data_IF_090509281220
#
_entry.id   IF_090509281220
#
_cell.length_a   1.000
_cell.length_b   1.000
_cell.length_c   1.000
_cell.angle_alpha   90.00
_cell.angle_beta   90.00
_cell.angle_gamma   90.00
#
_symmetry.space_group_name_H-M   'P 1'
#
loop_
_entity.id
_entity.type
_entity.pdbx_description
1 polymer ?
#
# COMPACT_ATOMS: atom_id res chain seq x y z
N UNK A 1 -17.27 68.83 20.04
CA UNK A 1 -16.40 67.58 20.11
C UNK A 1 -16.84 66.60 19.90
N UNK A 2 -16.89 65.67 18.47
CA UNK A 2 -16.93 64.27 18.28
C UNK A 2 -15.81 63.69 17.69
N UNK A 3 -15.44 62.55 18.43
CA UNK A 3 -14.27 61.87 18.68
C UNK A 3 -14.79 60.57 17.25
N UNK A 4 -14.49 60.90 16.44
CA UNK A 4 -14.32 59.47 15.34
C UNK A 4 -13.40 58.44 16.10
N UNK A 5 -13.72 57.40 16.64
CA UNK A 5 -13.20 56.71 16.66
C UNK A 5 -12.66 55.49 15.10
N UNK A 6 -11.68 55.49 15.04
CA UNK A 6 -11.19 54.87 13.82
C UNK A 6 -10.76 52.99 14.11
N UNK A 7 -12.01 52.22 14.27
CA UNK A 7 -11.62 50.82 14.05
C UNK A 7 -10.57 50.34 12.77
N UNK A 8 -9.38 49.68 13.30
CA UNK A 8 -8.81 49.45 12.87
C UNK A 8 -9.16 47.77 12.64
N UNK A 9 -9.63 46.86 11.64
CA UNK A 9 -10.12 45.50 11.78
C UNK A 9 -8.97 44.82 11.44
N UNK A 10 -8.07 43.94 12.29
CA UNK A 10 -7.10 43.56 12.20
C UNK A 10 -7.57 41.81 11.44
N UNK A 11 -7.82 41.97 9.71
CA UNK A 11 -7.92 40.96 9.38
C UNK A 11 -6.82 39.51 10.00
N UNK A 12 -6.67 38.81 11.01
CA UNK A 12 -6.04 37.74 10.86
C UNK A 12 -7.05 36.74 9.90
N UNK A 13 -5.59 36.36 8.90
CA UNK A 13 -5.47 35.86 7.86
C UNK A 13 -5.35 34.15 8.69
N UNK A 14 -6.44 33.66 9.01
CA UNK A 14 -5.59 32.21 9.13
C UNK A 14 -5.45 31.44 8.14
N UNK A 15 -4.37 30.94 7.77
CA UNK A 15 -4.14 30.07 6.90
C UNK A 15 -5.26 29.35 6.80
N UNK A 16 -5.82 28.91 5.69
CA UNK A 16 -6.89 28.23 5.56
C UNK A 16 -6.68 26.88 5.11
N UNK A 17 -5.77 25.86 6.64
CA UNK A 17 -6.63 24.49 6.29
C UNK A 17 -7.28 24.48 5.51
N UNK A 18 -6.68 23.91 3.91
CA UNK A 18 -7.20 23.29 3.03
C UNK A 18 -7.93 22.14 3.40
N UNK A 19 -9.42 21.64 3.54
CA UNK A 19 -10.17 20.65 3.84
C UNK A 19 -9.28 19.69 3.01
N UNK A 20 -8.60 18.96 3.89
CA UNK A 20 -8.29 17.52 2.76
C UNK A 20 -9.43 16.63 2.35
N UNK A 21 -9.72 16.57 1.42
CA UNK A 21 -10.72 16.23 -0.09
C UNK A 21 -10.08 14.27 1.33
N UNK A 22 -11.37 13.95 1.79
CA UNK A 22 -11.14 12.68 2.58
C UNK A 22 -10.29 11.44 1.67
N UNK A 23 -9.07 11.32 1.84
CA UNK A 23 -8.51 10.50 1.09
C UNK A 23 -8.30 9.32 1.84
N UNK A 24 -8.66 9.05 2.72
CA UNK A 24 -8.67 7.77 3.68
C UNK A 24 -9.75 7.21 3.67
N UNK A 25 -10.18 6.17 3.14
CA UNK A 25 -11.61 5.21 3.54
C UNK A 25 -10.62 3.75 3.89
N UNK A 26 -11.48 3.74 5.25
CA UNK A 26 -10.90 2.08 6.15
C UNK A 26 -12.67 1.29 6.06
N UNK A 27 -12.31 0.46 5.43
CA UNK A 27 -13.32 -0.31 5.67
C UNK A 27 -13.14 -1.97 4.67
N UNK A 28 -13.97 -2.97 5.26
CA UNK A 28 -13.65 -4.19 4.55
C UNK A 28 -14.09 -3.97 3.07
N UNK A 29 -13.78 -4.63 2.08
CA UNK A 29 -13.68 -4.65 0.50
C UNK A 29 -14.80 -5.85 0.38
N UNK A 30 -15.69 -6.08 -0.55
CA UNK A 30 -17.11 -7.11 -0.67
C UNK A 30 -16.12 -8.24 -1.21
N UNK A 31 -15.60 -7.68 -2.19
CA UNK A 31 -14.39 -8.64 -2.94
C UNK A 31 -13.49 -9.74 -2.82
N UNK A 32 -13.05 -8.67 -1.38
CA UNK A 32 -11.56 -9.22 -0.97
C UNK A 32 -12.42 -10.52 0.38
N UNK A 33 -13.21 -9.70 1.02
CA UNK A 33 -14.01 -10.71 2.00
C UNK A 33 -14.24 -11.73 0.83
N UNK A 34 -15.56 -11.86 -0.07
CA UNK A 34 -15.75 -13.03 -0.97
C UNK A 34 -14.40 -13.87 -0.70
N UNK A 35 -13.58 -13.54 -1.96
CA UNK A 35 -12.24 -14.62 -1.57
C UNK A 35 -11.86 -15.23 -0.35
N UNK A 36 -11.13 -14.43 0.53
CA UNK A 36 -10.90 -14.80 1.92
C UNK A 36 -12.35 -15.93 2.11
N UNK A 37 -13.30 -16.01 2.05
CA UNK A 37 -14.22 -16.92 2.50
C UNK A 37 -14.14 -18.33 1.34
N UNK A 38 -14.20 -18.01 -0.14
CA UNK A 38 -14.10 -19.03 -0.78
C UNK A 38 -12.76 -19.72 -0.66
N UNK A 39 -11.38 -18.53 -0.53
CA UNK A 39 -10.24 -19.58 0.24
C UNK A 39 -10.23 -20.34 1.21
N UNK A 40 -10.60 -19.87 2.54
CA UNK A 40 -11.10 -20.84 3.80
C UNK A 40 -11.46 -21.49 3.37
N UNK A 41 -12.71 -21.40 2.73
CA UNK A 41 -13.81 -23.02 2.38
C UNK A 41 -13.07 -23.92 1.37
N UNK A 42 -12.11 -23.88 0.69
CA UNK A 42 -11.84 -24.44 0.41
C UNK A 42 -9.88 -25.26 1.02
N UNK A 43 -9.73 -25.08 1.96
CA UNK A 43 -8.61 -25.30 2.60
C UNK A 43 -7.27 -24.66 2.36
N UNK A 44 -7.45 -23.61 1.53
CA UNK A 44 -5.85 -22.82 0.68
C UNK A 44 -5.78 -21.42 1.34
N UNK A 45 -6.59 -21.22 2.34
CA UNK A 45 -5.90 -20.24 3.48
C UNK A 45 -6.20 -20.71 4.68
N UNK A 46 -5.43 -19.84 5.44
CA UNK A 46 -5.56 -20.22 6.75
C UNK A 46 -6.67 -19.75 7.64
N UNK A 47 -6.75 -20.57 8.34
CA UNK A 47 -8.12 -20.22 9.57
C UNK A 47 -8.12 -19.05 10.23
N UNK A 48 -9.09 -18.02 10.42
CA UNK A 48 -9.29 -17.14 10.48
C UNK A 48 -8.80 -16.73 12.01
N UNK A 49 -8.13 -15.66 13.03
CA UNK A 49 -8.06 -16.13 14.23
C UNK A 49 -9.47 -15.73 15.10
N UNK A 50 -9.82 -16.70 15.81
CA UNK A 50 -11.36 -16.60 16.79
C UNK A 50 -11.96 -15.08 17.21
N UNK A 51 -13.10 -14.75 16.60
CA UNK A 51 -13.76 -13.23 16.61
C UNK A 51 -15.16 -14.29 16.49
N UNK A 52 -16.44 -13.20 17.24
CA UNK A 52 -17.45 -13.04 17.14
C UNK A 52 -18.24 -13.35 15.64
N UNK A 53 -17.06 -12.16 14.90
CA UNK A 53 -17.62 -12.57 13.68
C UNK A 53 -17.09 -13.39 12.88
N UNK A 54 -16.05 -14.24 12.51
CA UNK A 54 -15.15 -15.74 12.30
C UNK A 54 -16.43 -16.77 12.48
N UNK A 55 -16.49 -16.66 13.80
CA UNK A 55 -17.30 -17.82 14.03
C UNK A 55 -18.65 -17.33 12.96
N UNK A 56 -19.84 -16.37 12.68
CA UNK A 56 -20.95 -16.22 12.32
C UNK A 56 -20.71 -16.25 10.87
N UNK A 57 -19.00 -15.94 10.07
CA UNK A 57 -18.74 -15.77 8.98
C UNK A 57 -18.55 -17.54 8.46
N UNK A 58 -17.94 -18.26 9.06
CA UNK A 58 -17.42 -19.61 8.84
C UNK A 58 -18.92 -20.42 9.46
N UNK A 59 -19.61 -20.16 10.00
CA UNK A 59 -21.04 -21.08 10.04
C UNK A 59 -21.97 -20.86 8.95
N UNK A 60 -21.92 -19.09 8.69
CA UNK A 60 -23.10 -19.21 7.16
C UNK A 60 -22.68 -20.05 6.55
N UNK A 61 -21.26 -19.66 5.43
CA UNK A 61 -20.77 -20.16 4.73
C UNK A 61 -20.52 -21.65 4.82
N UNK A 62 -20.50 -22.50 5.40
CA UNK A 62 -19.85 -24.25 5.80
C UNK A 62 -20.73 -25.04 4.40
N UNK A 63 -21.87 -24.87 4.85
CA UNK A 63 -22.72 -25.60 3.71
C UNK A 63 -22.26 -25.58 2.45
N UNK A 64 -21.50 -24.10 1.72
CA UNK A 64 -21.22 -24.17 0.75
C UNK A 64 -19.86 -24.41 0.14
N UNK A 65 -19.50 -25.50 0.61
CA UNK A 65 -17.78 -26.24 0.40
C UNK A 65 -17.56 -27.18 -0.61
N UNK A 66 -18.82 -27.33 -1.03
CA UNK A 66 -18.93 -28.19 -2.39
C UNK A 66 -19.14 -26.99 -3.64
N UNK A 67 -19.80 -26.08 -3.58
CA UNK A 67 -19.77 -24.73 -4.77
C UNK A 67 -18.37 -25.05 -5.33
N UNK A 68 -19.11 -24.86 -7.03
CA UNK A 68 -17.95 -25.08 -7.72
C UNK A 68 -16.58 -23.92 -8.22
N UNK A 69 -16.90 -22.61 -7.11
CA UNK A 69 -15.84 -21.54 -6.66
C UNK A 69 -14.89 -22.07 -5.87
N UNK A 70 -15.29 -22.88 -4.97
CA UNK A 70 -14.28 -23.69 -3.51
C UNK A 70 -13.66 -24.89 -4.21
N UNK A 71 -14.55 -25.65 -5.34
CA UNK A 71 -13.78 -26.82 -6.24
C UNK A 71 -12.48 -26.25 -6.46
N UNK A 72 -13.01 -24.90 -7.52
CA UNK A 72 -11.85 -24.65 -8.79
C UNK A 72 -10.89 -24.50 -7.87
N UNK A 73 -11.00 -23.43 -6.76
CA UNK A 73 -9.29 -23.04 -6.43
C UNK A 73 -9.11 -24.46 -5.17
N UNK A 74 -9.74 -24.98 -5.11
CA UNK A 74 -8.65 -26.04 -4.30
C UNK A 74 -7.33 -27.16 -5.52
N UNK A 75 -7.77 -26.60 -6.96
CA UNK A 75 -7.41 -27.25 -8.00
C UNK A 75 -6.27 -26.14 -8.20
N UNK A 76 -6.01 -25.48 -7.51
CA UNK A 76 -4.72 -24.14 -7.93
C UNK A 76 -4.24 -24.59 -6.60
N UNK A 77 -2.39 -24.70 -7.35
CA UNK A 77 -0.92 -24.57 -6.69
C UNK A 77 -0.84 -24.26 -5.22
N UNK A 78 0.09 -23.88 -4.86
CA UNK A 78 0.54 -23.60 -3.98
C UNK A 78 -0.14 -22.14 -3.84
N UNK A 79 -0.95 -21.64 -2.48
CA UNK A 79 -1.66 -20.11 -2.23
C UNK A 79 -1.12 -19.82 -2.22
N UNK A 80 -1.64 -18.50 -3.43
CA UNK A 80 -1.10 -17.03 -3.54
C UNK A 80 -2.11 -16.28 -2.68
N UNK A 81 -1.60 -15.50 -1.52
CA UNK A 81 -2.81 -14.92 -0.57
C UNK A 81 -2.80 -13.20 -1.15
N UNK A 82 -2.47 -12.50 -2.48
CA UNK A 82 -2.50 -11.24 -2.43
C UNK A 82 -4.10 -11.37 -3.14
N UNK A 83 -5.10 -11.64 -2.54
CA UNK A 83 -6.56 -11.81 -2.28
C UNK A 83 -7.75 -10.20 -2.84
N UNK A 84 -6.77 -8.90 -2.66
CA UNK A 84 -6.75 -7.55 -2.78
C UNK A 84 -6.71 -7.90 -4.69
N UNK A 85 -5.51 -8.32 -4.84
CA UNK A 85 -5.62 -7.95 -6.68
C UNK A 85 -6.84 -8.65 -6.84
N UNK A 86 -7.47 -9.97 -6.91
CA UNK A 86 -8.81 -10.26 -7.37
C UNK A 86 -9.77 -9.35 -6.82
N UNK A 87 -9.76 -9.19 -5.57
CA UNK A 87 -11.25 -8.33 -5.28
C UNK A 87 -11.55 -6.76 -5.49
N UNK A 88 -10.15 -6.67 -5.88
CA UNK A 88 -10.24 -5.12 -6.84
C UNK A 88 -10.87 -5.01 -8.73
N UNK A 89 -10.58 -6.44 -8.73
CA UNK A 89 -11.38 -6.75 -10.31
C UNK A 89 -12.85 -6.56 -10.24
N UNK A 90 -13.67 -6.18 -9.13
CA UNK A 90 -14.77 -6.63 -8.81
C UNK A 90 -15.34 -5.21 -8.39
N UNK A 91 -16.48 -4.77 -9.47
CA UNK A 91 -16.79 -3.44 -8.74
C UNK A 91 -18.64 -3.69 -8.99
N UNK A 92 -19.52 -2.29 -9.14
CA UNK A 92 -20.61 -2.26 -8.68
C UNK A 92 -21.73 -3.17 -8.22
N UNK A 93 -21.01 -3.82 -6.96
CA UNK A 93 -22.05 -4.75 -5.93
C UNK A 93 -23.61 -4.11 -5.49
N UNK A 94 -24.18 -4.95 -5.57
CA UNK A 94 -24.37 -6.41 -5.32
C UNK A 94 -24.50 -6.83 -6.93
N UNK A 95 -24.92 -5.50 -8.06
CA UNK A 95 -24.31 -6.32 -9.51
C UNK A 95 -23.23 -6.30 -10.14
N UNK A 96 -22.29 -7.24 -9.78
CA UNK A 96 -21.11 -7.30 -9.75
C UNK A 96 -20.76 -7.17 -10.83
N UNK A 97 -20.03 -6.15 -11.61
CA UNK A 97 -18.97 -6.23 -12.75
C UNK A 97 -17.54 -6.77 -12.38
N UNK A 98 -17.04 -7.52 -13.55
CA UNK A 98 -15.75 -8.20 -12.98
C UNK A 98 -14.76 -6.96 -14.78
N UNK A 99 -13.85 -6.70 -13.96
CA UNK A 99 -13.06 -5.80 -14.58
C UNK A 99 -11.60 -7.22 -15.02
N UNK A 100 -11.49 -7.49 -16.54
CA UNK A 100 -10.27 -8.40 -16.69
C UNK A 100 -9.00 -7.74 -17.02
N UNK A 101 -8.22 -7.31 -16.15
CA UNK A 101 -6.82 -7.15 -16.45
C UNK A 101 -5.99 -7.51 -17.62
N UNK A 102 -5.37 -6.64 -18.38
CA UNK A 102 -4.11 -7.17 -19.07
C UNK A 102 -3.17 -8.21 -18.29
N UNK A 103 -2.43 -7.59 -17.10
CA UNK A 103 -1.72 -8.23 -16.26
C UNK A 103 -2.12 -8.50 -15.04
N UNK A 104 -2.23 -9.81 -14.28
CA UNK A 104 -2.12 -9.71 -12.71
C UNK A 104 -0.75 -10.63 -12.21
N UNK A 105 -0.47 -10.31 -10.81
CA UNK A 105 -0.04 -11.70 -10.34
C UNK A 105 -0.46 -12.93 -10.07
N UNK A 106 -1.63 -13.19 -10.10
CA UNK A 106 -2.14 -14.09 -10.21
C UNK A 106 -2.24 -15.14 -11.56
N UNK A 107 -2.09 -14.13 -12.70
CA UNK A 107 -2.23 -14.84 -13.87
C UNK A 107 -0.88 -15.55 -14.43
N UNK A 108 0.06 -14.74 -13.39
CA UNK A 108 1.50 -15.40 -13.78
C UNK A 108 1.56 -16.99 -13.14
N UNK A 109 0.89 -17.14 -11.51
CA UNK A 109 0.81 -18.62 -10.81
C UNK A 109 0.03 -19.06 -11.41
N UNK A 110 -1.03 -18.71 -12.15
CA UNK A 110 -2.48 -20.09 -12.32
C UNK A 110 -2.92 -19.78 -14.10
N UNK A 111 -1.89 -18.64 -14.96
CA UNK A 111 -2.61 -18.76 -16.01
C UNK A 111 -4.04 -18.02 -16.13
N UNK A 112 -4.46 -16.99 -16.94
CA UNK A 112 -5.31 -16.23 -16.99
C UNK A 112 -6.65 -16.93 -17.40
N UNK A 113 -6.89 -17.53 -18.01
CA UNK A 113 -7.76 -18.00 -18.19
C UNK A 113 -8.65 -18.93 -16.96
N UNK A 114 -7.66 -19.58 -15.96
CA UNK A 114 -7.98 -20.41 -15.07
C UNK A 114 -8.74 -18.97 -14.08
N UNK A 115 -7.66 -18.48 -13.73
CA UNK A 115 -7.91 -16.88 -13.07
C UNK A 115 -9.33 -16.26 -13.36
N UNK A 116 -9.95 -16.19 -14.70
CA UNK A 116 -10.79 -15.44 -14.59
C UNK A 116 -12.20 -16.31 -14.85
N UNK A 117 -11.96 -17.52 -15.25
CA UNK A 117 -12.87 -18.76 -14.78
C UNK A 117 -13.13 -18.71 -13.20
N UNK A 118 -12.04 -18.63 -12.34
CA UNK A 118 -11.78 -18.44 -10.78
C UNK A 118 -13.02 -17.31 -10.21
N UNK A 119 -12.44 -16.05 -11.00
CA UNK A 119 -13.46 -14.93 -10.59
C UNK A 119 -14.94 -14.79 -10.90
N UNK A 120 -15.08 -15.51 -12.19
CA UNK A 120 -16.50 -15.68 -12.65
C UNK A 120 -17.29 -16.72 -11.23
N UNK A 121 -16.89 -17.90 -11.12
CA UNK A 121 -17.32 -18.58 -10.19
C UNK A 121 -17.63 -18.11 -8.87
N UNK A 122 -16.68 -17.44 -8.42
CA UNK A 122 -16.57 -16.65 -6.97
C UNK A 122 -18.35 -15.54 -7.22
N UNK A 123 -18.25 -14.78 -8.24
CA UNK A 123 -19.24 -14.09 -8.65
C UNK A 123 -20.89 -14.91 -8.39
N UNK A 124 -20.74 -16.20 -9.27
CA UNK A 124 -21.64 -17.19 -9.24
C UNK A 124 -22.22 -17.64 -7.33
N UNK A 125 -20.75 -17.88 -6.83
CA UNK A 125 -20.68 -17.91 -4.91
C UNK A 125 -21.68 -16.60 -4.10
N UNK A 126 -21.43 -15.86 -5.08
CA UNK A 126 -21.88 -14.59 -3.90
C UNK A 126 -23.41 -14.73 -4.72
N UNK A 127 -24.13 -14.81 -5.45
CA UNK A 127 -25.42 -14.94 -5.80
C UNK A 127 -25.71 -16.23 -4.99
N UNK A 128 -25.43 -17.15 -5.26
CA UNK A 128 -25.83 -18.45 -4.34
C UNK A 128 -25.68 -18.56 -3.68
N UNK A 129 -25.47 -17.76 -2.15
CA UNK A 129 -24.89 -17.75 -0.71
C UNK A 129 -25.56 -16.65 -0.48
N UNK A 130 -26.42 -15.86 -1.29
CA UNK A 130 -26.91 -14.33 -0.98
C UNK A 130 -25.76 -13.68 0.02
N UNK A 131 -24.29 -13.81 -0.94
CA UNK A 131 -23.46 -12.96 0.32
C UNK A 131 -23.74 -11.52 0.33
N UNK A 132 -23.92 -10.60 -0.45
CA UNK A 132 -24.48 -9.24 -0.65
C UNK A 132 -25.46 -9.22 1.12
N UNK A 133 -26.34 -9.42 1.25
CA UNK A 133 -27.38 -9.71 2.50
C UNK A 133 -26.86 -10.05 3.44
N UNK A 134 -25.63 -11.16 3.44
CA UNK A 134 -24.81 -11.43 4.61
C UNK A 134 -23.83 -10.08 5.00
N UNK A 135 -23.42 -9.32 4.22
CA UNK A 135 -22.29 -8.09 3.68
C UNK A 135 -23.11 -6.98 4.23
N UNK A 136 -24.09 -6.69 3.95
CA UNK A 136 -24.95 -5.45 4.14
C UNK A 136 -25.76 -6.07 6.06
N UNK A 137 -25.96 -7.19 6.20
CA UNK A 137 -26.15 -7.35 7.87
C UNK A 137 -24.97 -7.02 8.79
N UNK A 138 -23.95 -6.83 8.40
CA UNK A 138 -22.56 -6.79 8.89
C UNK A 138 -21.86 -5.13 8.97
N UNK A 139 -22.30 -4.50 7.98
CA UNK A 139 -21.97 -3.09 7.36
C UNK A 139 -21.94 -2.34 8.59
N UNK A 140 -23.01 -2.28 9.73
CA UNK A 140 -22.57 -1.52 11.07
C UNK A 140 -21.16 -1.98 11.73
N UNK A 141 -21.00 -2.86 11.76
CA UNK A 141 -19.62 -3.57 12.54
C UNK A 141 -18.36 -2.77 11.30
N UNK A 142 -18.70 -3.31 10.20
CA UNK A 142 -17.37 -3.10 9.23
C UNK A 142 -17.25 -1.39 9.79
N UNK A 143 -18.30 -0.50 9.44
CA UNK A 143 -18.26 0.81 9.98
C UNK A 143 -17.56 1.54 11.18
N UNK A 144 -17.73 0.20 12.12
CA UNK A 144 -17.41 0.73 13.64
C UNK A 144 -15.60 0.71 13.45
N UNK A 145 -15.96 -0.84 12.89
CA UNK A 145 -14.34 -1.10 12.81
C UNK A 145 -13.01 -0.15 11.82
N UNK A 146 -14.18 0.30 10.98
CA UNK A 146 -12.95 1.21 10.01
C UNK A 146 -13.12 2.39 10.68
N UNK A 147 -14.21 3.17 11.35
CA UNK A 147 -13.74 4.13 12.46
C UNK A 147 -13.11 3.97 13.23
N UNK A 148 -12.81 3.37 14.17
CA UNK A 148 -11.98 3.42 15.03
C UNK A 148 -10.49 3.47 14.39
N UNK A 149 -10.25 2.32 13.26
CA UNK A 149 -8.86 2.75 12.82
C UNK A 149 -8.57 3.80 12.20
N UNK A 150 -9.02 4.31 11.21
CA UNK A 150 -9.42 6.08 10.60
C UNK A 150 -9.03 6.83 11.81
N UNK A 151 -9.86 6.68 12.60
CA UNK A 151 -9.85 8.01 13.90
C UNK A 151 -7.90 7.77 14.08
N UNK A 152 -7.18 6.65 14.59
CA UNK A 152 -5.93 6.84 14.65
C UNK A 152 -4.85 6.95 13.74
N UNK A 153 -5.32 6.78 12.40
CA UNK A 153 -4.54 7.04 11.14
C UNK A 153 -4.14 8.09 10.95
N UNK A 154 -5.94 9.01 11.11
CA UNK A 154 -6.14 11.17 10.92
C UNK A 154 -5.32 11.60 11.82
N UNK A 155 -5.35 10.93 13.20
CA UNK A 155 -4.84 11.38 14.65
C UNK A 155 -2.97 11.23 14.12
N UNK A 156 -2.38 10.41 13.58
CA UNK A 156 -1.50 10.54 13.44
C UNK A 156 -0.83 11.44 12.24
N UNK A 157 -1.53 12.10 11.25
CA UNK A 157 -1.46 12.93 10.22
C UNK A 157 -0.54 12.42 9.29
N UNK A 158 -0.46 10.93 9.11
CA UNK A 158 0.66 10.83 8.19
C UNK A 158 0.70 11.14 6.47
N UNK A 159 -0.38 11.10 6.26
CA UNK A 159 -0.76 11.36 4.72
C UNK A 159 -0.67 13.07 4.06
N UNK A 160 -0.62 13.97 5.20
CA UNK A 160 -0.58 15.72 5.51
C UNK A 160 1.18 15.73 6.02
N UNK A 161 1.93 14.99 6.61
CA UNK A 161 3.35 14.72 6.45
C UNK A 161 4.65 13.86 5.69
N UNK A 162 3.47 13.24 4.68
CA UNK A 162 4.20 12.45 3.32
C UNK A 162 4.04 13.57 2.06
N UNK A 163 3.26 14.78 2.13
CA UNK A 163 2.83 15.74 1.34
C UNK A 163 3.70 16.81 1.65
N UNK A 164 3.83 17.51 2.85
CA UNK A 164 5.01 18.02 3.67
C UNK A 164 6.14 17.88 3.10
N UNK A 165 6.63 16.28 3.13
CA UNK A 165 7.58 16.15 2.57
C UNK A 165 7.82 16.70 1.23
N UNK A 166 6.64 16.12 0.11
CA UNK A 166 6.67 16.07 -1.07
C UNK A 166 6.93 17.72 -1.65
N UNK A 167 6.04 18.52 -1.06
CA UNK A 167 5.46 19.92 -1.16
C UNK A 167 4.99 20.08 -2.57
N UNK A 168 4.19 19.12 -2.99
CA UNK A 168 3.28 19.10 -3.99
C UNK A 168 2.47 18.12 -3.66
N UNK A 169 1.01 18.36 -4.09
CA UNK A 169 -0.08 16.90 -3.82
C UNK A 169 0.24 16.23 -5.35
N UNK A 170 -0.01 14.68 -5.42
CA UNK A 170 -0.05 13.97 -5.71
C UNK A 170 -1.72 13.19 -6.53
N UNK A 171 -2.49 14.03 -5.39
CA UNK A 171 -4.29 13.45 -5.68
C UNK A 171 -4.19 12.24 -5.49
N UNK A 172 -3.61 11.60 -4.50
CA UNK A 172 -3.66 10.11 -4.06
C UNK A 172 -4.98 9.68 -3.25
N UNK A 173 -5.75 8.68 -3.55
CA UNK A 173 -6.61 8.04 -2.41
C UNK A 173 -5.96 6.92 -1.59
N UNK A 174 -6.46 6.47 -0.32
CA UNK A 174 -5.83 5.47 0.40
C UNK A 174 -7.23 4.61 0.72
N UNK A 175 -7.20 3.79 0.69
CA UNK A 175 -8.51 2.47 0.98
C UNK A 175 -7.35 1.35 1.95
N UNK A 176 -7.13 1.20 3.83
CA UNK A 176 -7.10 0.21 4.30
C UNK A 176 -8.46 -0.36 3.99
N UNK A 177 -7.91 -1.69 3.68
CA UNK A 177 -8.75 -2.89 3.20
C UNK A 177 -8.83 -3.71 4.46
N UNK A 178 -9.51 -3.37 5.79
CA UNK A 178 -9.93 -4.49 6.83
C UNK A 178 -10.11 -5.67 6.48
N UNK A 179 -9.83 -6.33 6.60
CA UNK A 179 -10.51 -8.11 6.39
C UNK A 179 -10.00 -8.95 8.00
N UNK A 180 -11.80 -8.99 8.21
CA UNK A 180 -11.85 -9.95 9.80
C UNK A 180 -11.04 -10.91 9.52
N UNK A 181 -11.18 -11.66 8.44
CA UNK A 181 -11.33 -13.10 8.44
C UNK A 181 -9.17 -13.42 7.95
N UNK A 182 -9.04 -12.85 7.65
CA UNK A 182 -7.37 -12.31 7.38
C UNK A 182 -6.71 -12.87 8.09
N UNK A 183 -6.14 -14.33 8.32
CA UNK A 183 -4.63 -14.21 9.78
C UNK A 183 -3.00 -14.53 8.98
N UNK A 184 -3.44 -14.00 7.85
CA UNK A 184 -2.03 -14.43 6.72
C UNK A 184 -0.86 -13.41 7.29
N UNK A 185 -1.49 -12.16 6.85
CA UNK A 185 -0.53 -10.90 7.15
C UNK A 185 -1.28 -9.63 6.38
N UNK A 186 -0.30 -8.63 6.65
CA UNK A 186 -0.50 -6.83 5.85
C UNK A 186 0.28 -7.18 4.27
N UNK A 187 -0.45 -6.67 3.44
CA UNK A 187 -0.22 -5.80 2.16
C UNK A 187 -0.54 -4.88 1.44
N UNK A 188 0.04 -4.46 0.26
CA UNK A 188 -0.13 -3.03 -0.39
C UNK A 188 -0.21 -3.30 -1.58
N UNK A 189 -1.07 -2.75 -2.53
CA UNK A 189 -0.83 -2.89 -3.56
C UNK A 189 -1.59 -1.72 -4.39
N UNK A 190 -1.16 -1.46 -5.85
CA UNK A 190 -1.69 -0.14 -6.36
C UNK A 190 -2.93 -0.64 -7.72
N UNK A 191 -3.28 0.26 -7.79
CA UNK A 191 -4.77 -0.56 -8.19
C UNK A 191 -5.33 0.08 -9.85
N UNK A 192 -4.26 0.68 -10.36
CA UNK A 192 -3.77 1.47 -11.52
C UNK A 192 -3.85 0.85 -13.06
N UNK A 193 -3.05 -0.91 -12.60
CA UNK A 193 -3.13 -1.50 -13.99
C UNK A 193 -4.61 -2.50 -13.22
N UNK A 194 -5.10 -2.51 -11.93
CA UNK A 194 -6.20 -3.94 -11.61
C UNK A 194 -7.81 -3.23 -12.65
N UNK A 195 -8.04 -2.05 -12.18
CA UNK A 195 -9.09 -1.60 -12.68
C UNK A 195 -9.63 -0.12 -12.79
N UNK A 196 -9.76 0.34 -14.24
CA UNK A 196 -9.88 1.83 -14.24
C UNK A 196 -10.06 3.05 -13.21
N UNK A 197 -11.09 2.00 -12.86
CA UNK A 197 -12.35 3.07 -11.74
C UNK A 197 -12.17 3.40 -10.67
N UNK A 198 -10.68 2.43 -10.30
CA UNK A 198 -9.90 2.71 -8.88
C UNK A 198 -8.70 3.23 -9.19
N UNK A 199 -8.52 3.23 -10.52
CA UNK A 199 -7.03 3.55 -10.92
C UNK A 199 -6.02 4.48 -9.88
N UNK A 200 -6.83 5.75 -9.21
CA UNK A 200 -5.92 6.65 -8.23
C UNK A 200 -6.25 6.01 -6.41
N UNK A 201 -6.63 4.95 -6.79
CA UNK A 201 -6.48 4.28 -4.69
C UNK A 201 -5.05 3.46 -4.69
N UNK A 202 -4.34 3.48 -3.52
CA UNK A 202 -3.87 3.06 -3.31
C UNK A 202 -4.24 1.82 -2.02
N UNK A 203 -4.26 0.79 -2.16
CA UNK A 203 -4.79 -0.24 -1.39
C UNK A 203 -3.95 -0.87 -0.54
N UNK A 204 -4.16 -0.92 1.06
CA UNK A 204 -3.36 -1.50 2.05
C UNK A 204 -4.46 -2.47 3.00
N UNK A 205 -4.55 -4.15 2.35
CA UNK A 205 -5.08 -4.65 3.20
C UNK A 205 -4.45 -4.87 4.58
N UNK A 206 -4.87 -5.05 5.19
CA UNK A 206 -4.94 -5.59 6.41
C UNK A 206 -5.74 -6.73 7.74
N UNK A 207 -5.30 -7.89 8.54
CA UNK A 207 -6.45 -9.22 8.71
C UNK A 207 -6.51 -8.34 10.29
N UNK A 208 -7.25 -9.38 11.31
CA UNK A 208 -7.00 -9.34 12.58
C UNK A 208 -6.21 -10.39 13.22
N UNK A 209 -5.38 -9.80 13.97
CA UNK A 209 -3.93 -10.29 14.12
C UNK A 209 -3.71 -10.27 16.08
N UNK A 210 -5.23 -10.92 16.72
CA UNK A 210 -4.77 -11.00 18.01
C UNK A 210 -4.40 -12.82 18.15
N UNK A 211 -3.05 -12.66 19.40
CA UNK A 211 -2.75 -13.60 20.08
C UNK A 211 -3.36 -14.29 20.34
N UNK A 212 -4.32 -13.72 21.60
CA UNK A 212 -5.26 -14.16 22.73
C UNK A 212 -6.46 -14.07 21.87
N UNK A 213 -6.93 -14.15 20.65
CA UNK A 213 -7.98 -14.16 20.46
C UNK A 213 -9.03 -14.94 20.79
N UNK A 214 -10.60 -14.02 21.07
CA UNK A 214 -11.74 -14.56 21.86
C UNK A 214 -12.56 -14.43 21.10
N UNK A 215 -13.71 -15.98 20.91
CA UNK A 215 -14.26 -15.91 19.61
C UNK A 215 -15.92 -15.49 20.06
N UNK A 216 -15.97 -14.97 21.24
CA UNK A 216 -17.24 -13.93 21.93
C UNK A 216 -16.58 -12.41 21.37
N UNK A 217 -15.68 -12.03 21.16
CA UNK A 217 -15.16 -10.71 20.70
C UNK A 217 -15.24 -9.86 19.04
N UNK A 218 -15.57 -9.19 19.23
CA UNK A 218 -15.46 -8.87 17.53
C UNK A 218 -14.14 -8.15 17.45
N UNK A 219 -13.38 -8.30 15.83
CA UNK A 219 -12.28 -7.95 15.51
C UNK A 219 -11.71 -6.65 16.02
N UNK A 220 -10.23 -6.32 16.41
CA UNK A 220 -9.70 -5.14 16.71
C UNK A 220 -8.50 -5.11 15.97
N UNK A 221 -8.87 -3.82 14.86
CA UNK A 221 -7.45 -3.64 14.23
C UNK A 221 -6.43 -2.59 14.27
N UNK A 222 -5.45 -2.65 14.61
CA UNK A 222 -4.49 -1.90 15.21
C UNK A 222 -4.15 -1.11 14.29
N UNK A 223 -3.24 -0.01 14.71
CA UNK A 223 -2.68 1.12 14.06
C UNK A 223 -0.99 0.57 14.35
N UNK A 224 -1.29 -0.27 13.41
CA UNK A 224 0.24 -0.76 13.42
C UNK A 224 0.96 -0.97 11.80
N UNK A 225 2.46 -0.03 11.90
CA UNK A 225 3.14 -0.29 10.17
C UNK A 225 2.50 0.75 9.29
N UNK A 226 1.22 1.29 9.70
CA UNK A 226 1.01 2.12 8.69
C UNK A 226 1.47 3.30 8.32
N UNK A 227 2.62 3.81 8.95
CA UNK A 227 3.75 4.62 8.67
C UNK A 227 4.56 4.27 7.54
N UNK A 228 4.69 2.94 7.76
CA UNK A 228 5.58 2.22 6.17
C UNK A 228 4.65 2.45 5.18
N UNK A 229 3.08 1.88 4.87
CA UNK A 229 2.02 1.72 4.49
C UNK A 229 2.24 3.27 3.33
N UNK A 230 1.91 4.40 4.65
CA UNK A 230 1.54 5.42 3.63
C UNK A 230 2.80 6.18 3.43
N UNK A 231 3.95 5.92 4.06
CA UNK A 231 5.65 6.87 3.74
C UNK A 231 6.43 6.19 2.20
N UNK A 232 6.20 4.57 2.23
CA UNK A 232 6.39 3.70 0.98
C UNK A 232 5.72 3.70 0.37
N UNK A 233 4.88 3.51 0.05
CA UNK A 233 3.48 2.78 -1.08
C UNK A 233 3.34 4.26 -1.13
N UNK A 234 3.39 5.06 -0.93
CA UNK A 234 2.55 6.70 -1.10
C UNK A 234 3.93 7.15 -1.92
N UNK A 235 4.86 7.04 -1.74
CA UNK A 235 6.16 7.97 -1.96
C UNK A 235 6.49 7.21 -4.03
N UNK A 236 5.74 5.94 -4.20
CA UNK A 236 6.08 5.37 -5.38
C UNK A 236 4.92 6.23 -6.07
N UNK A 237 3.82 6.73 -5.56
CA UNK A 237 3.09 7.56 -6.30
C UNK A 237 3.88 8.91 -6.91
N UNK A 238 4.46 9.68 -5.64
CA UNK A 238 4.88 11.05 -6.01
C UNK A 238 6.05 10.81 -6.50
N UNK A 239 7.09 9.62 -6.71
CA UNK A 239 8.22 9.76 -7.57
C UNK A 239 7.79 9.20 -8.85
N UNK A 240 6.92 8.30 -9.46
CA UNK A 240 6.47 8.26 -10.66
C UNK A 240 6.79 9.42 -11.47
N UNK A 241 5.99 10.12 -11.38
CA UNK A 241 6.51 11.77 -12.35
C UNK A 241 7.78 11.54 -12.74
N UNK A 242 8.09 11.77 -11.62
CA UNK A 242 10.12 12.56 -11.57
C UNK A 242 10.66 11.27 -11.99
N UNK A 243 10.35 10.29 -11.51
CA UNK A 243 11.44 8.83 -12.30
C UNK A 243 11.36 8.84 -14.20
N UNK A 244 9.81 8.69 -14.48
CA UNK A 244 9.65 9.12 -15.65
C UNK A 244 10.41 10.37 -16.50
N UNK A 245 10.59 11.38 -15.89
CA UNK A 245 10.67 12.76 -15.97
C UNK A 245 12.74 12.49 -16.34
N UNK A 246 13.24 11.80 -15.57
CA UNK A 246 14.68 11.76 -15.56
C UNK A 246 15.13 10.66 -15.51
N UNK A 247 14.26 9.76 -16.62
CA UNK A 247 14.67 8.46 -17.27
C UNK A 247 15.80 7.72 -17.43
N UNK A 248 16.34 8.59 -18.38
CA UNK A 248 17.86 8.60 -18.87
C UNK A 248 18.82 8.70 -18.00
N UNK A 249 18.62 10.32 -17.00
CA UNK A 249 19.95 9.84 -16.00
C UNK A 249 19.89 9.10 -15.13
N UNK A 250 18.84 8.65 -14.84
CA UNK A 250 18.63 7.00 -13.95
C UNK A 250 19.00 6.20 -14.62
N UNK A 251 18.75 5.70 -15.89
CA UNK A 251 19.53 4.21 -16.64
C UNK A 251 20.86 5.31 -16.71
N UNK A 252 21.53 6.11 -16.68
CA UNK A 252 22.54 6.56 -16.37
C UNK A 252 24.11 5.98 -15.26
N UNK A 253 22.94 5.69 -14.19
CA UNK A 253 23.33 5.28 -13.30
C UNK A 253 23.19 3.45 -13.23
N UNK A 254 22.76 2.85 -14.35
CA UNK A 254 22.72 1.34 -14.41
C UNK A 254 23.51 0.80 -13.71
N UNK A 255 24.65 1.05 -13.86
CA UNK A 255 26.20 0.27 -13.05
C UNK A 255 26.24 -0.09 -11.82
N UNK A 256 25.21 0.78 -10.74
CA UNK A 256 24.79 0.70 -9.47
C UNK A 256 23.76 -0.90 -9.23
N UNK A 257 23.31 -1.41 -10.68
CA UNK A 257 22.73 -2.81 -10.43
C UNK A 257 23.68 -3.82 -10.35
N UNK A 258 23.43 -4.60 -8.84
CA UNK A 258 24.16 -5.74 -9.24
C UNK A 258 22.90 -6.85 -9.27
N UNK A 259 22.96 -7.12 -10.49
CA UNK A 259 21.40 -8.47 -10.54
C UNK A 259 21.86 -9.59 -10.13
N UNK A 260 23.08 -9.79 -9.37
CA UNK A 260 23.49 -11.34 -9.02
C UNK A 260 23.38 -11.18 -7.29
N UNK A 261 22.94 -9.84 -6.81
CA UNK A 261 23.09 -9.88 -5.80
C UNK A 261 21.55 -10.55 -4.66
N UNK A 262 21.79 -11.19 -3.63
CA UNK A 262 21.08 -12.06 -3.03
C UNK A 262 20.03 -11.43 -2.49
N UNK A 263 20.37 -10.22 -1.65
CA UNK A 263 19.31 -9.51 -1.62
C UNK A 263 18.08 -9.04 -2.82
N UNK A 264 18.45 -8.49 -3.48
CA UNK A 264 17.85 -8.73 -4.92
C UNK A 264 16.86 -9.63 -5.46
N UNK A 265 17.51 -10.57 -5.87
CA UNK A 265 16.42 -12.02 -5.90
C UNK A 265 15.60 -12.18 -4.88
N UNK A 266 16.19 -11.81 -3.36
CA UNK A 266 15.26 -12.26 -2.35
C UNK A 266 13.76 -10.94 -2.08
N UNK A 267 14.15 -9.92 -2.46
CA UNK A 267 13.27 -9.19 -3.10
C UNK A 267 12.23 -9.04 -4.09
N UNK A 268 12.76 -9.75 -5.15
CA UNK A 268 12.32 -9.69 -6.45
C UNK A 268 12.46 -8.54 -7.30
N UNK A 269 13.72 -8.26 -7.05
CA UNK A 269 13.94 -6.85 -8.04
C UNK A 269 15.09 -7.38 -8.92
N UNK A 270 14.58 -7.05 -10.06
CA UNK A 270 14.91 -7.52 -11.97
C UNK A 270 15.33 -7.36 -12.29
N UNK A 271 15.19 -5.57 -12.37
CA UNK A 271 16.08 -4.91 -13.18
C UNK A 271 16.72 -3.65 -12.57
N UNK A 272 17.31 -2.26 -12.65
CA UNK A 272 17.61 -1.35 -12.71
C UNK A 272 17.01 -0.47 -12.05
N UNK A 273 15.71 -0.25 -12.77
CA UNK A 273 14.71 0.67 -12.99
C UNK A 273 13.66 0.50 -11.19
N UNK A 274 13.62 -0.32 -11.35
CA UNK A 274 12.86 -1.18 -10.21
C UNK A 274 13.74 -1.09 -8.70
N UNK A 275 15.04 -1.14 -8.71
CA UNK A 275 16.15 -0.98 -8.08
C UNK A 275 16.37 0.46 -7.20
N UNK A 276 16.27 1.13 -8.23
CA UNK A 276 15.98 2.46 -8.19
C UNK A 276 14.90 3.00 -7.51
N UNK A 277 13.83 2.91 -7.85
CA UNK A 277 12.33 3.24 -7.40
C UNK A 277 12.27 2.81 -6.15
N UNK A 278 12.46 1.70 -5.87
CA UNK A 278 12.72 1.48 -4.43
C UNK A 278 13.93 1.83 -3.56
N UNK A 279 14.93 1.63 -3.80
CA UNK A 279 16.03 2.85 -2.59
C UNK A 279 15.75 3.90 -2.48
N UNK A 280 14.66 4.74 -3.62
CA UNK A 280 14.54 5.77 -3.39
C UNK A 280 13.32 6.10 -2.52
N UNK A 281 12.19 5.31 -2.78
CA UNK A 281 10.92 5.24 -1.47
C UNK A 281 11.26 4.67 -0.51
N UNK A 282 12.36 3.87 -0.05
CA UNK A 282 12.80 3.52 1.04
C UNK A 282 13.78 4.64 2.27
N UNK A 283 14.91 5.28 1.04
CA UNK A 283 15.20 6.37 1.38
C UNK A 283 14.37 7.60 2.01
N UNK A 284 13.75 8.16 0.90
CA UNK A 284 12.39 9.18 1.39
C UNK A 284 11.87 8.48 2.84
N UNK A 285 11.29 7.11 3.41
CA UNK A 285 10.76 6.54 4.21
C UNK A 285 11.47 7.44 5.18
N UNK A 286 12.45 6.18 5.31
CA UNK A 286 13.75 6.19 6.32
C UNK A 286 13.69 7.74 7.08
N UNK A 287 13.80 8.57 6.13
CA UNK A 287 13.63 10.14 6.23
C UNK A 287 12.69 11.25 6.97
N UNK A 288 11.61 10.31 6.63
CA UNK A 288 10.37 10.76 7.14
C UNK A 288 10.22 9.92 9.05
N UNK A 289 10.78 8.84 8.86
CA UNK A 289 11.04 8.07 10.04
C UNK A 289 11.95 9.05 11.28
N UNK A 290 13.43 9.79 10.11
CA UNK A 290 14.23 10.39 11.05
C UNK A 290 13.65 11.65 11.32
N UNK A 291 12.51 12.43 10.41
CA UNK A 291 12.26 14.03 11.36
C UNK A 291 10.78 13.60 12.31
N UNK A 292 10.34 12.46 11.93
CA UNK A 292 8.91 12.69 12.58
C UNK A 292 8.48 11.12 13.36
N UNK A 293 9.25 10.39 13.80
CA UNK A 293 9.52 9.56 14.65
C UNK A 293 10.49 8.94 16.13
N UNK A 294 10.90 8.23 17.24
CA UNK A 294 11.31 8.43 18.09
C UNK A 294 13.01 7.70 17.28
N UNK A 295 13.77 8.07 17.88
CA UNK A 295 15.25 7.67 17.24
C UNK A 295 15.49 6.28 17.22
N UNK A 296 15.08 5.52 18.37
CA UNK A 296 14.59 3.70 18.06
C UNK A 296 14.30 3.67 16.83
N UNK A 297 13.05 4.08 16.48
CA UNK A 297 11.89 3.83 15.28
C UNK A 297 12.16 3.73 13.61
N UNK A 298 13.25 5.31 14.06
CA UNK A 298 14.22 5.60 12.92
C UNK A 298 15.58 4.07 12.00
N UNK A 299 15.99 4.00 13.97
CA UNK A 299 17.10 2.89 13.81
C UNK A 299 16.46 1.62 13.71
N UNK A 300 15.60 1.00 13.66
CA UNK A 300 14.87 -0.09 13.50
C UNK A 300 14.62 -0.20 12.31
N UNK A 301 14.18 0.89 11.11
CA UNK A 301 13.48 1.20 9.86
C UNK A 301 15.06 1.26 8.98
N UNK A 302 16.12 1.90 9.43
CA UNK A 302 17.19 1.74 8.80
C UNK A 302 18.35 -0.01 8.67
N UNK A 303 17.97 -0.07 9.46
CA UNK A 303 18.24 -1.55 10.19
C UNK A 303 17.42 -2.38 9.09
N UNK A 304 16.21 -2.03 9.01
CA UNK A 304 15.34 -3.10 8.19
C UNK A 304 15.76 -3.14 6.59
N UNK A 305 16.08 -2.01 6.05
CA UNK A 305 16.53 -1.69 4.87
C UNK A 305 17.90 -2.19 4.61
N UNK A 306 19.00 -2.26 5.53
CA UNK A 306 20.32 -3.13 5.20
C UNK A 306 20.31 -4.29 4.95
N UNK A 307 19.40 -4.58 5.90
CA UNK A 307 19.04 -6.60 6.16
C UNK A 307 18.35 -7.17 4.97
N UNK A 308 17.82 -5.99 3.85
CA UNK A 308 17.32 -6.42 2.79
C UNK A 308 18.25 -6.01 1.68
N UNK A 309 19.52 -5.75 1.81
CA UNK A 309 20.46 -4.97 1.04
C UNK A 309 19.91 -4.07 0.09
N UNK A 310 19.34 -3.01 0.62
CA UNK A 310 18.93 -1.99 0.19
C UNK A 310 20.09 -0.62 0.10
N UNK A 311 21.19 -1.39 0.20
CA UNK A 311 22.56 -0.70 0.81
C UNK A 311 22.68 0.97 0.34
N UNK A 312 21.99 1.32 -0.86
CA UNK A 312 21.97 2.64 -1.04
C UNK A 312 21.08 3.59 -0.16
N UNK A 313 20.11 3.15 1.13
CA UNK A 313 19.43 3.92 1.95
C UNK A 313 20.13 4.39 2.86
N UNK A 314 21.72 3.72 3.29
CA UNK A 314 22.15 4.65 4.24
C UNK A 314 22.99 5.60 3.77
N UNK A 315 22.97 6.34 2.43
CA UNK A 315 23.52 7.03 1.82
C UNK A 315 22.66 8.04 1.55
N UNK A 316 21.46 7.40 0.70
CA UNK A 316 20.58 8.73 0.48
C UNK A 316 20.13 9.39 1.53
N UNK A 317 19.11 8.29 2.64
CA UNK A 317 18.56 9.07 3.73
C UNK A 317 19.09 10.27 4.59
N UNK A 318 20.41 10.17 5.32
CA UNK A 318 21.00 11.13 5.51
C UNK A 318 21.38 12.58 4.43
N UNK A 319 21.04 12.49 3.23
CA UNK A 319 21.31 13.25 2.38
C UNK A 319 20.14 14.08 1.87
N UNK A 320 19.02 13.19 1.85
CA UNK A 320 17.60 13.79 1.71
C UNK A 320 17.34 14.53 2.76
N UNK A 321 17.27 14.20 4.25
CA UNK A 321 17.39 14.70 5.69
C UNK A 321 18.13 15.56 5.60
N UNK A 322 19.42 16.34 5.61
CA UNK A 322 20.23 17.08 5.66
C UNK A 322 19.70 18.18 4.34
N UNK A 323 19.96 17.80 3.25
CA UNK A 323 20.06 18.80 2.12
C UNK A 323 18.71 19.16 1.31
N UNK A 324 17.71 18.27 1.91
CA UNK A 324 16.36 18.91 1.83
C UNK A 324 15.52 19.33 2.97
N UNK A 325 15.34 18.08 4.02
CA UNK A 325 14.11 18.80 5.49
C UNK A 325 14.59 20.24 5.43
N UNK A 326 16.03 19.55 6.15
CA UNK A 326 16.85 20.31 7.05
C UNK A 326 17.10 21.82 6.41
N UNK A 327 16.68 21.61 5.00
CA UNK A 327 17.02 23.02 3.81
C UNK A 327 16.08 23.60 3.70
N UNK A 328 16.14 25.17 3.28
CA UNK A 328 14.85 25.84 3.25
C UNK A 328 15.10 25.98 1.63
N UNK A 329 16.58 25.40 0.88
CA UNK A 329 16.91 26.01 -0.61
C UNK A 329 15.82 25.05 -1.58
N UNK A 330 15.09 24.29 -1.00
CA UNK A 330 14.06 23.73 -2.23
C UNK A 330 12.78 24.05 -1.67
N UNK A 331 12.13 24.52 -3.36
CA UNK A 331 10.60 24.51 -2.97
C UNK A 331 9.59 23.45 -3.07
N UNK A 332 10.31 22.16 -3.71
CA UNK A 332 9.53 21.17 -3.47
C UNK A 332 10.40 19.86 -4.14
N UNK A 333 10.29 18.58 -3.54
CA UNK A 333 11.02 17.64 -3.99
C UNK A 333 11.32 17.38 -5.49
N UNK A 334 10.36 17.72 -6.39
CA UNK A 334 11.24 18.03 -7.87
C UNK A 334 12.06 18.94 -8.21
N UNK A 335 12.53 19.96 -7.12
CA UNK A 335 13.35 21.03 -7.32
C UNK A 335 14.82 20.02 -6.86
N UNK A 336 14.80 19.38 -5.71
CA UNK A 336 15.73 18.08 -5.23
C UNK A 336 16.08 17.21 -5.81
N UNK A 337 15.41 16.64 -6.80
CA UNK A 337 15.52 15.07 -6.81
C UNK A 337 16.70 15.26 -8.34
N UNK A 338 17.33 16.32 -9.09
CA UNK A 338 18.03 16.24 -9.39
C UNK A 338 19.53 16.19 -8.68
N UNK A 339 19.67 16.98 -7.45
CA UNK A 339 20.46 16.41 -6.62
C UNK A 339 21.28 15.18 -6.40
N UNK A 340 19.76 14.20 -5.76
CA UNK A 340 20.04 12.79 -6.05
C UNK A 340 20.84 12.11 -6.75
N UNK A 341 20.19 12.49 -7.57
CA UNK A 341 21.29 12.06 -9.69
C UNK A 341 22.67 12.05 -9.08
N UNK A 342 22.93 13.35 -8.46
CA UNK A 342 23.99 14.42 -9.17
C UNK A 342 25.00 13.57 -8.25
N UNK A 343 24.07 13.27 -6.84
CA UNK A 343 25.38 13.23 -5.68
C UNK A 343 25.10 11.26 -5.72
N UNK A 344 24.59 10.87 -6.35
CA UNK A 344 24.79 9.04 -6.63
C UNK A 344 25.72 9.07 -7.73
N UNK A 345 26.11 9.46 -8.86
CA UNK A 345 26.89 9.79 -9.93
C UNK A 345 28.21 10.09 -9.43
N UNK A 346 28.20 11.44 -8.49
CA UNK A 346 30.00 11.37 -8.02
C UNK A 346 30.15 10.74 -6.77
N UNK A 347 28.99 10.51 -5.82
CA UNK A 347 29.98 8.89 -5.19
C UNK A 347 30.37 7.42 -5.76
N UNK A 348 29.58 7.53 -6.60
CA UNK A 348 29.95 5.73 -6.87
C UNK A 348 30.22 6.35 -9.03
N UNK A 349 31.75 6.36 -8.86
CA UNK A 349 32.56 6.39 -10.00
C UNK A 349 31.98 5.13 -10.92
N UNK A 350 31.56 5.35 -12.21
CA UNK A 350 31.76 3.80 -12.96
C UNK A 350 32.75 3.11 -12.98
N UNK A 351 32.91 2.23 -12.88
CA UNK A 351 34.30 0.90 -13.57
C UNK A 351 34.98 1.55 -14.81
N UNK A 352 36.17 1.91 -14.04
CA UNK A 352 37.23 2.60 -15.37
C UNK A 352 36.99 1.53 -16.96
N UNK A 353 36.52 1.67 -18.01
CA UNK A 353 36.52 0.59 -18.91
C UNK A 353 37.98 0.52 -19.17
N UNK A 354 38.85 -0.41 -19.06
CA UNK A 354 40.12 -0.72 -19.34
C UNK A 354 39.33 -1.28 -20.61
N UNK A 355 39.92 -0.75 -21.63
CA UNK A 355 40.35 -0.84 -23.27
C UNK A 355 41.48 -1.90 -23.14
N UNK A 356 41.16 -3.11 -22.82
CA UNK A 356 42.15 -3.96 -23.65
C UNK A 356 42.76 -3.61 -25.53
N UNK A 357 43.03 -3.04 -25.53
CA UNK A 357 43.58 -3.04 -26.81
C UNK A 357 44.60 -4.13 -26.92
N UNK A 358 44.29 -4.88 -27.80
CA UNK A 358 44.81 -6.39 -27.99
C UNK A 358 46.17 -6.21 -29.15
#
# INVERSE_FOLDING_TARGET
MKRILLLILIVLSSPAYSQVKDQLKVNVHPGVELFTIVQILADKYPQPNPSAYSKEALAYFEKYKDHPAVKKVATFGQTYTDLVELGWCMSDFPNIKIYEPAELSWYKNYGKENVLEYIKLCRDFFNATHFWDFYRKHAARYTRWGNSLKASVDSAGLVQKLQGFYKYNADVHWWICIDPLNSWGSHAITTKTINPQFADWIVYNTGYFERNADPQKDPYFEFANFDNLVFHEGSHIYLNGLEKQYEKQIDELAYLFNKNDDGMKRNSISNWRYCFDENMVRSVTAALYHQYREPRAYKKQMAKELLSDFIYVEELEPFIYERYLKSNKYKSFVEFFPEILKYLREKHTPPVQTTNKE
#
